data_IF_481073238533
#
_entry.id   IF_481073238533
#
_cell.length_a   1.000
_cell.length_b   1.000
_cell.length_c   1.000
_cell.angle_alpha   90.00
_cell.angle_beta   90.00
_cell.angle_gamma   90.00
#
_symmetry.space_group_name_H-M   'P 1'
#
loop_
_entity.id
_entity.type
_entity.pdbx_description
1 polymer ?
#
# COMPACT_ATOMS: atom_id res chain seq x y z
N UNK A 1 47.07 -32.50 13.24
CA UNK A 1 48.33 -31.74 13.85
C UNK A 1 47.55 -30.17 14.07
N UNK A 2 47.24 -30.28 15.99
CA UNK A 2 47.03 -29.52 16.55
C UNK A 2 47.94 -28.59 17.34
N UNK A 3 48.21 -27.58 17.49
CA UNK A 3 48.55 -27.05 18.62
C UNK A 3 48.33 -25.94 19.65
N UNK A 4 48.95 -25.75 21.03
CA UNK A 4 48.26 -24.88 21.85
C UNK A 4 47.51 -25.08 23.05
N UNK A 5 47.53 -25.86 24.65
CA UNK A 5 47.28 -25.09 25.57
C UNK A 5 47.80 -23.85 26.02
N UNK A 6 47.12 -23.46 27.35
CA UNK A 6 46.57 -24.26 28.45
C UNK A 6 46.18 -23.05 29.09
N UNK A 7 44.90 -23.09 29.59
CA UNK A 7 44.12 -22.06 30.87
C UNK A 7 44.24 -22.19 32.42
N UNK A 8 44.84 -21.45 32.82
CA UNK A 8 45.16 -21.42 34.67
C UNK A 8 44.36 -21.31 35.57
N UNK A 9 44.52 -22.39 36.71
CA UNK A 9 43.20 -22.62 38.01
C UNK A 9 42.85 -20.98 38.71
N UNK A 10 41.50 -21.96 39.14
CA UNK A 10 41.03 -21.65 40.69
C UNK A 10 41.57 -20.01 41.52
N UNK A 11 40.50 -19.59 41.79
CA UNK A 11 40.71 -18.88 43.33
C UNK A 11 39.11 -18.79 44.07
N UNK A 12 38.59 -19.37 45.04
CA UNK A 12 37.54 -19.39 45.36
C UNK A 12 37.44 -18.42 47.04
N UNK A 13 36.44 -17.60 47.27
CA UNK A 13 36.51 -17.46 48.76
C UNK A 13 34.73 -17.83 48.84
N UNK A 14 34.32 -18.10 49.61
CA UNK A 14 33.02 -18.54 50.64
C UNK A 14 33.24 -17.67 51.59
N UNK A 15 32.86 -17.18 52.57
CA UNK A 15 32.75 -16.75 54.15
C UNK A 15 31.06 -15.94 54.58
N UNK A 16 31.11 -16.46 55.61
CA UNK A 16 29.52 -16.16 55.84
C UNK A 16 29.42 -15.61 56.82
N UNK A 17 28.17 -15.10 57.81
CA UNK A 17 28.08 -15.01 58.98
C UNK A 17 28.63 -14.03 59.77
N UNK A 18 27.30 -13.57 61.13
CA UNK A 18 26.57 -13.18 61.39
C UNK A 18 26.25 -12.04 62.57
N UNK A 19 25.06 -11.33 62.78
CA UNK A 19 24.51 -10.97 64.20
C UNK A 19 24.59 -9.46 64.76
N UNK A 20 23.72 -9.48 64.63
CA UNK A 20 23.47 -8.53 66.45
C UNK A 20 22.03 -7.68 66.37
N UNK A 21 20.78 -8.28 66.11
CA UNK A 21 19.92 -8.57 67.16
C UNK A 21 19.98 -7.97 68.58
N UNK A 22 18.45 -6.42 68.48
CA UNK A 22 18.42 -5.76 69.72
C UNK A 22 16.63 -5.99 69.72
N UNK A 23 16.28 -6.84 70.30
CA UNK A 23 14.97 -7.04 71.19
C UNK A 23 14.18 -5.77 71.91
N UNK A 24 13.52 -5.23 72.04
CA UNK A 24 12.25 -5.45 72.85
C UNK A 24 11.14 -4.37 72.88
N UNK A 25 10.04 -4.26 72.91
CA UNK A 25 8.54 -3.97 73.81
C UNK A 25 7.52 -4.03 72.71
N UNK A 26 6.30 -4.79 73.09
CA UNK A 26 5.12 -4.78 72.95
C UNK A 26 4.76 -4.02 73.94
N UNK A 27 3.58 -3.11 73.96
CA UNK A 27 2.53 -3.26 74.33
C UNK A 27 1.50 -2.52 74.19
N UNK A 28 -0.08 -3.33 73.98
CA UNK A 28 -1.28 -2.56 73.87
C UNK A 28 -2.12 -2.19 74.54
N UNK A 29 -2.41 -0.99 74.15
CA UNK A 29 -4.10 -0.43 74.75
C UNK A 29 -4.34 0.01 73.76
N UNK A 30 -5.84 -0.29 73.74
CA UNK A 30 -6.77 0.98 73.76
C UNK A 30 -7.68 0.99 72.33
N UNK A 31 -8.95 0.75 71.80
CA UNK A 31 -9.86 1.08 71.18
C UNK A 31 -9.97 2.76 71.54
N UNK A 32 -10.30 3.52 70.26
CA UNK A 32 -10.97 4.56 69.96
C UNK A 32 -11.89 4.89 68.59
N UNK A 33 -13.22 4.01 68.38
CA UNK A 33 -13.64 4.95 67.17
C UNK A 33 -14.11 6.27 66.69
N UNK A 34 -14.20 7.36 66.14
CA UNK A 34 -13.89 8.23 66.26
C UNK A 34 -14.47 8.07 64.41
N UNK A 35 -15.81 7.67 64.60
CA UNK A 35 -16.50 7.96 63.79
C UNK A 35 -16.47 9.92 62.99
N UNK A 36 -15.78 9.97 61.92
CA UNK A 36 -15.89 11.45 61.14
C UNK A 36 -16.42 10.97 60.02
N UNK A 37 -17.79 10.89 60.00
CA UNK A 37 -18.69 10.91 58.69
C UNK A 37 -18.93 12.26 58.28
N UNK A 38 -17.22 12.41 57.39
CA UNK A 38 -17.21 13.74 56.32
C UNK A 38 -17.95 12.95 55.21
N UNK A 39 -19.15 13.92 55.19
CA UNK A 39 -20.03 14.08 53.83
C UNK A 39 -19.02 14.20 52.41
N UNK A 40 -18.47 13.71 52.12
CA UNK A 40 -17.59 13.57 50.93
C UNK A 40 -18.96 13.12 49.53
N UNK A 41 -19.15 14.31 48.82
CA UNK A 41 -19.94 13.97 47.61
C UNK A 41 -18.69 13.55 46.54
N UNK A 42 -18.43 12.51 46.77
CA UNK A 42 -17.88 11.90 45.45
C UNK A 42 -18.65 12.40 44.27
N UNK A 43 -18.54 13.30 43.13
CA UNK A 43 -18.74 13.88 42.29
C UNK A 43 -18.38 12.51 41.78
N UNK A 44 -19.15 11.36 40.99
CA UNK A 44 -18.72 10.46 40.17
C UNK A 44 -18.58 11.24 38.71
N UNK A 45 -17.51 11.92 38.37
CA UNK A 45 -16.89 12.06 36.99
C UNK A 45 -17.43 10.84 36.11
N UNK A 46 -18.72 10.69 35.73
CA UNK A 46 -19.18 10.39 34.63
C UNK A 46 -18.26 11.04 33.27
N UNK A 47 -17.36 10.35 33.06
CA UNK A 47 -16.73 10.43 31.88
C UNK A 47 -17.70 10.48 30.67
N UNK A 48 -18.19 11.08 29.83
CA UNK A 48 -18.96 11.24 28.97
C UNK A 48 -18.08 10.28 28.20
N UNK A 49 -18.91 9.38 27.27
CA UNK A 49 -18.21 8.46 26.01
C UNK A 49 -17.73 9.18 25.50
N UNK A 50 -16.23 9.14 25.41
CA UNK A 50 -15.66 9.74 23.81
C UNK A 50 -16.06 9.34 22.55
N UNK A 51 -16.90 9.89 21.72
CA UNK A 51 -17.60 9.65 21.17
C UNK A 51 -16.16 10.15 20.37
N UNK A 52 -14.98 9.03 20.21
CA UNK A 52 -13.69 8.77 19.03
C UNK A 52 -14.34 8.56 17.70
N UNK A 53 -14.56 10.19 17.29
CA UNK A 53 -14.80 10.12 15.51
C UNK A 53 -13.45 10.46 15.34
N UNK A 54 -13.33 9.26 14.63
CA UNK A 54 -11.80 8.94 13.26
C UNK A 54 -12.32 10.09 12.33
N UNK A 55 -11.43 10.87 12.40
CA UNK A 55 -11.24 11.90 11.26
C UNK A 55 -9.99 11.62 10.31
N UNK A 56 -10.40 11.43 8.80
CA UNK A 56 -9.41 11.65 7.62
C UNK A 56 -9.75 12.50 7.03
N UNK A 57 -8.34 12.57 5.97
CA UNK A 57 -8.32 13.24 5.23
C UNK A 57 -8.14 12.62 3.69
N UNK A 58 -8.90 12.38 2.31
CA UNK A 58 -8.33 11.50 1.39
C UNK A 58 -7.29 12.73 0.76
N UNK A 59 -7.43 11.81 -0.64
CA UNK A 59 -6.68 12.65 -1.59
C UNK A 59 -7.07 13.45 -2.28
N UNK A 60 -8.59 13.43 -2.59
CA UNK A 60 -9.10 14.53 -3.00
C UNK A 60 -9.41 16.12 -1.45
N UNK A 61 -8.31 16.21 -0.78
CA UNK A 61 -8.34 16.71 0.68
C UNK A 61 -10.05 16.74 1.09
N UNK A 62 -10.88 16.15 1.01
CA UNK A 62 -12.35 15.78 1.54
C UNK A 62 -11.77 15.27 2.76
N UNK A 63 -12.71 15.77 4.39
CA UNK A 63 -12.69 14.90 5.31
C UNK A 63 -14.15 13.84 5.37
N UNK A 64 -13.32 12.82 5.59
CA UNK A 64 -14.43 11.58 6.02
C UNK A 64 -14.32 11.45 7.11
N UNK A 65 -15.27 11.10 8.37
CA UNK A 65 -15.62 11.02 9.42
C UNK A 65 -16.53 9.74 9.80
N UNK A 66 -15.97 8.84 10.25
CA UNK A 66 -16.31 7.50 10.98
C UNK A 66 -16.51 7.71 12.68
N UNK A 67 -17.77 7.01 13.05
CA UNK A 67 -17.96 7.00 14.60
C UNK A 67 -17.21 6.15 14.96
N UNK A 68 -17.21 4.99 14.23
CA UNK A 68 -15.98 3.85 15.01
C UNK A 68 -15.36 3.35 13.76
N UNK A 69 -14.19 2.73 14.25
CA UNK A 69 -13.45 2.02 12.93
C UNK A 69 -14.70 0.84 12.31
N UNK A 70 -14.12 1.29 10.87
CA UNK A 70 -15.13 0.38 9.93
C UNK A 70 -15.47 -0.91 10.09
N UNK A 71 -16.21 -1.86 9.70
CA UNK A 71 -16.66 -2.65 9.84
C UNK A 71 -17.31 -3.70 9.10
N UNK A 72 -17.74 -2.87 8.17
CA UNK A 72 -18.61 -3.41 6.83
C UNK A 72 -18.12 -2.57 5.82
N UNK A 73 -16.99 -3.25 5.04
CA UNK A 73 -16.22 -2.38 3.67
C UNK A 73 -16.63 -3.12 2.22
N UNK A 74 -17.57 -1.89 1.75
CA UNK A 74 -17.19 -2.38 0.19
C UNK A 74 -15.77 -1.45 -0.71
N UNK A 75 -14.90 -2.33 -1.17
CA UNK A 75 -13.58 -1.93 -1.57
C UNK A 75 -14.31 -1.85 -3.34
N UNK A 76 -13.71 -0.74 -4.04
CA UNK A 76 -13.77 -0.91 -5.25
C UNK A 76 -12.29 -0.77 -6.09
N UNK A 77 -12.41 -1.34 -7.26
CA UNK A 77 -11.12 -1.49 -8.03
C UNK A 77 -9.99 -2.44 -7.24
N UNK A 78 -9.33 -3.21 -7.90
CA UNK A 78 -8.22 -3.72 -7.22
C UNK A 78 -7.29 -3.33 -6.41
N UNK A 79 -7.01 -2.58 -6.78
CA UNK A 79 -6.43 -1.50 -6.21
C UNK A 79 -6.46 -1.49 -4.73
N UNK A 80 -7.64 -1.07 -4.21
CA UNK A 80 -8.58 -0.93 -3.06
C UNK A 80 -7.98 -2.75 -2.32
N UNK A 81 -8.83 -3.37 -3.20
CA UNK A 81 -8.70 -5.09 -2.59
C UNK A 81 -7.61 -5.29 -2.16
N UNK A 82 -6.42 -5.03 -2.29
CA UNK A 82 -5.31 -5.87 -1.98
C UNK A 82 -4.81 -5.10 -0.89
N UNK A 83 -5.38 -3.73 -0.52
CA UNK A 83 -4.73 -3.01 0.82
C UNK A 83 -5.95 -3.66 1.74
N UNK A 84 -7.05 -3.48 1.60
CA UNK A 84 -8.01 -4.44 2.49
C UNK A 84 -7.84 -5.73 2.85
N UNK A 85 -7.17 -6.77 1.69
CA UNK A 85 -6.64 -7.70 2.32
C UNK A 85 -5.31 -8.14 2.89
N UNK A 86 -4.51 -7.31 2.24
CA UNK A 86 -3.17 -6.91 3.24
C UNK A 86 -3.47 -6.83 4.51
N UNK A 87 -4.26 -5.80 4.88
CA UNK A 87 -4.21 -5.61 6.61
C UNK A 87 -5.46 -6.36 7.44
N UNK A 88 -5.73 -7.67 6.45
CA UNK A 88 -6.49 -8.61 7.00
C UNK A 88 -7.97 -8.35 7.42
N UNK A 89 -8.25 -7.71 6.63
CA UNK A 89 -9.81 -6.94 6.48
C UNK A 89 -10.98 -7.94 5.90
N UNK A 90 -10.57 -9.17 5.42
CA UNK A 90 -11.59 -10.10 4.42
C UNK A 90 -12.57 -10.22 5.00
N UNK A 91 -12.82 -10.46 6.59
CA UNK A 91 -13.91 -10.61 6.80
C UNK A 91 -15.08 -9.31 7.13
N UNK A 92 -14.66 -8.21 7.11
CA UNK A 92 -15.41 -6.99 7.20
C UNK A 92 -15.76 -6.23 5.72
N UNK A 93 -15.28 -7.34 4.57
CA UNK A 93 -15.95 -7.30 3.43
C UNK A 93 -17.02 -7.55 3.04
N UNK A 94 -17.73 -6.63 2.86
CA UNK A 94 -18.83 -6.85 2.50
C UNK A 94 -19.60 -6.62 0.98
N UNK A 95 -18.84 -6.45 -0.02
CA UNK A 95 -18.85 -6.46 -1.61
C UNK A 95 -17.47 -5.75 -2.10
N UNK A 96 -17.08 -6.44 -3.11
CA UNK A 96 -16.39 -5.95 -4.30
C UNK A 96 -16.80 -5.86 -5.81
N UNK A 97 -16.39 -4.92 -6.38
CA UNK A 97 -17.05 -4.77 -7.89
C UNK A 97 -16.22 -5.82 -8.80
N UNK A 98 -17.19 -6.23 -10.26
CA UNK A 98 -15.90 -7.00 -10.82
C UNK A 98 -15.12 -7.18 -11.56
N UNK A 99 -14.15 -5.92 -11.32
CA UNK A 99 -13.11 -5.87 -12.10
C UNK A 99 -12.14 -6.45 -11.01
N UNK A 100 -12.19 -6.59 -9.76
CA UNK A 100 -11.49 -7.31 -8.46
C UNK A 100 -11.09 -8.22 -9.00
N UNK A 101 -12.05 -9.18 -9.02
CA UNK A 101 -12.29 -11.00 -9.38
C UNK A 101 -11.88 -11.26 -10.73
N UNK A 102 -11.59 -10.63 -11.81
CA UNK A 102 -10.67 -10.36 -13.01
C UNK A 102 -8.98 -10.27 -12.68
N UNK A 103 -8.74 -9.00 -12.37
CA UNK A 103 -7.74 -7.97 -12.55
C UNK A 103 -6.69 -8.16 -11.29
N UNK A 104 -7.39 -8.52 -9.92
CA UNK A 104 -6.19 -8.82 -8.94
C UNK A 104 -5.34 -9.56 -9.47
N UNK A 105 -3.93 -9.73 -8.83
CA UNK A 105 -3.21 -10.46 -9.21
C UNK A 105 -2.90 -12.05 -7.94
N UNK A 106 -2.40 -12.90 -8.39
CA UNK A 106 -2.14 -14.09 -7.81
C UNK A 106 -2.23 -14.37 -6.13
N UNK A 107 -1.42 -13.64 -5.71
CA UNK A 107 -1.40 -14.03 -4.27
C UNK A 107 -2.63 -13.31 -3.55
N UNK A 108 -3.39 -12.57 -3.71
CA UNK A 108 -4.89 -12.19 -3.04
C UNK A 108 -5.65 -12.94 -3.71
N UNK A 109 -5.60 -14.36 -4.91
CA UNK A 109 -6.98 -14.80 -5.43
C UNK A 109 -7.40 -15.64 -4.33
N UNK A 110 -6.97 -16.22 -3.42
CA UNK A 110 -7.52 -17.04 -2.37
C UNK A 110 -8.38 -16.79 -1.97
N UNK A 111 -7.95 -15.22 -1.09
CA UNK A 111 -8.61 -14.48 -0.22
C UNK A 111 -9.84 -14.00 -1.03
N UNK A 112 -10.13 -13.47 -2.35
CA UNK A 112 -11.30 -13.50 -2.84
C UNK A 112 -12.00 -13.98 -2.93
N UNK A 113 -12.17 -15.17 -2.51
CA UNK A 113 -13.40 -16.70 -2.57
C UNK A 113 -14.48 -16.62 -1.37
N UNK A 114 -15.48 -16.25 -1.66
CA UNK A 114 -16.48 -16.16 -0.83
C UNK A 114 -16.95 -14.68 -0.89
N UNK A 115 -16.63 -13.56 -1.11
CA UNK A 115 -17.19 -12.34 -0.85
C UNK A 115 -18.00 -11.91 -2.06
N UNK A 116 -18.75 -11.29 -1.63
CA UNK A 116 -19.49 -10.95 -2.29
C UNK A 116 -19.83 -10.15 -3.57
N UNK A 117 -20.03 -10.44 -4.66
CA UNK A 117 -19.67 -9.18 -5.59
C UNK A 117 -20.76 -8.52 -6.16
N UNK A 118 -20.68 -6.94 -5.82
CA UNK A 118 -21.32 -5.91 -6.15
C UNK A 118 -22.31 -5.29 -7.24
N UNK A 119 -21.47 -5.88 -8.79
CA UNK A 119 -21.68 -5.81 -10.13
C UNK A 119 -20.82 -4.45 -10.25
N UNK A 120 -20.36 -3.87 -11.69
CA UNK A 120 -18.96 -2.97 -12.09
C UNK A 120 -19.05 -1.88 -11.35
N UNK A 121 -18.07 -1.31 -10.96
CA UNK A 121 -17.55 -0.11 -10.64
C UNK A 121 -17.51 1.29 -12.02
N UNK A 122 -17.10 0.58 -13.39
CA UNK A 122 -16.60 1.33 -14.61
C UNK A 122 -17.77 1.04 -15.16
N UNK A 123 -18.77 2.01 -16.14
CA UNK A 123 -18.32 3.24 -16.20
C UNK A 123 -19.16 4.10 -14.80
N UNK A 124 -19.99 3.57 -13.69
CA UNK A 124 -20.02 3.66 -12.85
C UNK A 124 -20.71 2.57 -11.67
N UNK A 125 -21.46 2.98 -10.59
CA UNK A 125 -21.40 1.68 -9.47
C UNK A 125 -23.06 1.26 -9.81
N UNK A 126 -23.03 0.24 -9.33
CA UNK A 126 -25.03 0.35 -8.53
C UNK A 126 -25.01 0.88 -7.27
N UNK A 127 -25.63 2.21 -7.13
CA UNK A 127 -25.95 2.44 -5.69
C UNK A 127 -26.72 1.58 -5.17
N UNK A 128 -28.11 1.30 -5.63
CA UNK A 128 -28.78 0.07 -4.36
C UNK A 128 -28.30 -0.79 -4.48
N UNK A 129 -27.21 -1.77 -5.14
CA UNK A 129 -26.78 -2.57 -4.78
C UNK A 129 -25.45 -2.64 -3.41
N UNK A 130 -24.40 -0.92 -3.37
CA UNK A 130 -23.86 -0.70 -2.94
C UNK A 130 -24.53 -0.75 -0.98
N UNK A 131 -25.67 0.35 -1.34
CA UNK A 131 -26.20 0.49 -0.45
C UNK A 131 -27.25 -0.53 0.93
N UNK A 132 -27.48 -1.72 -0.36
CA UNK A 132 -28.20 -3.11 0.20
C UNK A 132 -26.64 -3.70 1.02
N UNK A 133 -25.46 -3.85 0.32
CA UNK A 133 -24.64 -4.30 1.26
C UNK A 133 -24.36 -3.67 2.65
N UNK A 134 -25.23 -2.77 3.13
CA UNK A 134 -24.89 -1.53 4.49
C UNK A 134 -23.62 -1.73 4.72
N UNK A 135 -22.68 -0.97 4.03
CA UNK A 135 -21.40 -0.71 4.54
C UNK A 135 -21.12 0.17 5.42
N UNK A 136 -20.59 0.51 6.45
CA UNK A 136 -20.11 1.67 7.17
C UNK A 136 -18.58 2.18 6.64
N UNK A 137 -18.26 2.04 5.76
CA UNK A 137 -16.87 2.65 4.89
C UNK A 137 -17.21 1.98 3.17
N UNK A 138 -17.05 2.88 2.26
CA UNK A 138 -16.48 2.68 0.65
C UNK A 138 -15.54 3.08 0.54
N UNK A 139 -14.32 2.19 0.37
CA UNK A 139 -12.59 2.44 -0.56
C UNK A 139 -13.32 2.92 -1.61
N UNK A 140 -12.75 3.41 -2.04
CA UNK A 140 -12.84 3.85 -4.03
C UNK A 140 -11.64 4.86 -4.35
N UNK A 141 -11.65 4.66 -5.72
CA UNK A 141 -10.83 5.23 -6.67
C UNK A 141 -11.41 6.74 -7.55
N UNK A 142 -11.08 7.60 -8.00
CA UNK A 142 -11.27 8.50 -8.47
C UNK A 142 -11.78 8.13 -9.73
N UNK A 143 -12.61 9.12 -10.47
CA UNK A 143 -13.45 8.83 -11.53
C UNK A 143 -14.59 8.02 -11.91
N UNK A 144 -15.01 6.78 -10.80
CA UNK A 144 -15.91 5.93 -10.43
C UNK A 144 -17.18 7.17 -10.32
N UNK A 145 -18.32 6.83 -11.25
CA UNK A 145 -19.48 7.24 -11.40
C UNK A 145 -20.78 7.00 -10.23
N UNK A 146 -21.19 7.43 -9.67
CA UNK A 146 -22.29 7.41 -8.55
C UNK A 146 -21.74 7.25 -6.75
N UNK A 147 -20.62 7.03 -6.88
CA UNK A 147 -19.85 7.55 -5.43
C UNK A 147 -20.06 9.09 -4.75
N UNK A 148 -21.10 10.26 -5.37
CA UNK A 148 -21.62 10.91 -4.73
C UNK A 148 -22.89 10.87 -4.04
N UNK A 149 -23.91 9.81 -5.02
CA UNK A 149 -24.95 9.61 -4.58
C UNK A 149 -24.74 8.72 -3.41
N UNK A 150 -23.81 7.92 -3.22
CA UNK A 150 -23.95 7.30 -1.20
C UNK A 150 -24.03 8.37 -0.13
N UNK A 151 -23.94 9.54 -0.48
CA UNK A 151 -23.85 10.84 0.31
C UNK A 151 -25.30 10.68 1.15
N UNK A 152 -26.47 10.39 0.02
CA UNK A 152 -28.01 10.48 0.87
C UNK A 152 -27.73 9.22 1.99
N UNK A 153 -27.02 8.25 1.80
CA UNK A 153 -27.35 7.26 2.48
C UNK A 153 -26.67 7.17 3.94
N UNK A 154 -25.90 8.75 3.97
CA UNK A 154 -24.95 8.82 5.14
C UNK A 154 -23.52 7.60 5.31
N UNK A 155 -23.87 7.03 3.73
CA UNK A 155 -22.59 6.40 3.68
C UNK A 155 -20.82 6.76 3.41
N UNK A 156 -20.02 6.94 3.94
CA UNK A 156 -18.57 7.81 3.94
C UNK A 156 -17.56 6.98 2.85
N UNK A 157 -17.64 7.55 2.24
CA UNK A 157 -16.66 7.26 0.88
C UNK A 157 -15.13 7.68 1.03
N UNK A 158 -14.39 6.64 1.48
CA UNK A 158 -12.85 7.08 1.29
C UNK A 158 -12.13 7.36 0.17
N UNK A 159 -11.63 7.94 -0.55
CA UNK A 159 -11.01 8.13 -1.99
C UNK A 159 -9.04 8.14 -1.86
N UNK A 160 -9.23 7.27 -2.42
CA UNK A 160 -7.31 6.74 -2.55
C UNK A 160 -7.19 7.16 -4.24
N UNK A 161 -6.04 7.85 -3.89
CA UNK A 161 -5.63 8.44 -5.75
C UNK A 161 -3.97 8.56 -5.53
N UNK A 162 -2.99 7.50 -5.24
CA UNK A 162 -1.82 8.37 -5.27
C UNK A 162 -0.77 8.39 -6.03
N UNK A 163 -0.32 9.41 -6.18
CA UNK A 163 0.54 10.03 -6.92
C UNK A 163 1.85 9.40 -6.99
N UNK A 164 2.33 8.46 -6.55
CA UNK A 164 3.91 8.33 -6.04
C UNK A 164 3.84 7.11 -4.96
N UNK A 165 4.84 6.57 -5.06
CA UNK A 165 5.05 5.29 -3.82
C UNK A 165 4.40 5.56 -2.70
N UNK A 166 5.19 7.04 -2.35
CA UNK A 166 4.76 7.42 -1.14
C UNK A 166 3.42 7.25 -0.67
N UNK A 167 2.34 8.46 -1.62
CA UNK A 167 1.32 8.06 -1.59
C UNK A 167 0.67 6.83 -1.35
N UNK A 168 0.72 5.61 -2.29
CA UNK A 168 0.56 4.41 -1.92
C UNK A 168 0.85 3.94 -0.44
N UNK A 169 1.67 4.34 0.42
CA UNK A 169 2.26 4.00 1.70
C UNK A 169 1.09 4.74 2.23
N UNK A 170 0.98 5.98 2.00
CA UNK A 170 0.01 6.69 2.63
C UNK A 170 -1.33 6.27 2.95
N UNK A 171 -1.84 5.42 1.82
CA UNK A 171 -2.98 5.29 1.31
C UNK A 171 -3.28 4.09 2.05
N UNK A 172 -2.68 2.99 1.83
CA UNK A 172 -2.58 1.95 3.42
C UNK A 172 -2.92 2.62 4.73
N UNK A 173 -1.93 2.95 5.09
CA UNK A 173 -2.00 3.92 6.40
C UNK A 173 -3.16 4.42 6.53
N UNK A 174 -3.97 5.30 5.45
CA UNK A 174 -5.65 5.60 5.56
C UNK A 174 -6.09 4.20 5.82
N UNK A 175 -6.68 3.76 5.10
CA UNK A 175 -7.15 2.72 5.53
C UNK A 175 -6.46 1.94 6.28
N UNK A 176 -5.84 1.30 7.31
CA UNK A 176 -5.46 1.14 8.39
C UNK A 176 -6.06 2.12 9.44
N UNK A 177 -6.08 3.30 9.49
CA UNK A 177 -7.12 4.48 10.16
C UNK A 177 -8.59 4.42 10.21
N UNK A 178 -8.81 4.03 9.17
CA UNK A 178 -10.28 3.91 8.80
C UNK A 178 -10.76 2.61 9.64
N UNK A 179 -9.86 2.04 9.87
CA UNK A 179 -10.91 0.49 9.94
C UNK A 179 -9.78 -0.28 11.16
N UNK A 180 -8.99 0.72 11.77
CA UNK A 180 -8.39 0.40 13.42
C UNK A 180 -7.16 -0.46 13.50
N UNK A 181 -6.81 -0.72 12.09
CA UNK A 181 -5.31 -1.68 12.07
C UNK A 181 -4.37 -0.88 11.59
N UNK A 182 -4.27 -0.08 11.82
CA UNK A 182 -3.09 0.94 12.31
C UNK A 182 -1.60 0.10 12.08
N UNK A 183 -1.73 -0.95 12.90
CA UNK A 183 -0.32 -1.76 13.43
C UNK A 183 0.15 -2.62 12.00
N UNK A 184 -1.05 -3.14 11.47
CA UNK A 184 -1.01 -3.91 10.30
C UNK A 184 -0.37 -3.41 9.05
N UNK A 185 -1.03 -1.82 9.40
CA UNK A 185 -0.57 -1.06 7.88
C UNK A 185 0.84 -0.81 8.32
N UNK A 186 1.03 0.16 9.03
CA UNK A 186 2.88 0.13 9.17
C UNK A 186 3.23 -1.31 9.35
N UNK A 187 3.05 -2.17 9.52
CA UNK A 187 3.45 -3.39 9.42
C UNK A 187 3.88 -3.65 7.27
N UNK A 188 2.60 -3.61 6.88
CA UNK A 188 3.11 -3.68 5.10
C UNK A 188 3.68 -2.92 4.51
N UNK A 189 3.06 -1.66 5.44
CA UNK A 189 4.10 -0.39 4.43
C UNK A 189 5.45 -0.74 4.81
N UNK A 190 6.10 -0.92 5.93
CA UNK A 190 7.34 -1.25 6.72
C UNK A 190 7.94 -2.36 5.81
N UNK A 191 7.07 -3.29 5.41
CA UNK A 191 7.62 -4.28 4.07
C UNK A 191 7.59 -3.96 2.91
N UNK A 192 6.97 -3.28 2.35
CA UNK A 192 6.93 -2.80 0.81
C UNK A 192 8.32 -1.80 0.64
N UNK A 193 8.37 -0.92 1.95
CA UNK A 193 9.77 -0.11 1.82
C UNK A 193 10.60 -0.75 1.76
N UNK A 194 11.52 -1.89 3.04
CA UNK A 194 12.31 -2.72 3.20
C UNK A 194 12.39 -3.33 2.15
N UNK A 195 11.68 -4.26 0.94
CA UNK A 195 11.73 -4.74 -0.42
C UNK A 195 12.52 -3.68 -1.11
N UNK A 196 11.36 -2.53 -1.20
CA UNK A 196 11.53 -1.71 -2.84
C UNK A 196 13.46 -0.95 -3.04
N UNK A 197 13.59 -0.96 -1.03
CA UNK A 197 14.95 -0.48 -0.60
C UNK A 197 15.36 -0.87 -1.08
N UNK A 198 16.22 -2.20 -0.82
CA UNK A 198 16.56 -3.26 -0.84
C UNK A 198 16.89 -3.61 -3.23
N UNK A 199 15.98 -2.99 -3.97
CA UNK A 199 15.91 -3.50 -5.21
C UNK A 199 16.57 -2.06 -5.55
N UNK A 200 16.27 -1.08 -5.09
CA UNK A 200 16.79 0.53 -5.41
C UNK A 200 18.19 0.49 -4.95
N UNK A 201 18.83 -0.05 -3.84
CA UNK A 201 19.80 -0.43 -3.56
C UNK A 201 20.98 -1.02 -4.43
N UNK A 202 20.11 -2.61 -5.50
CA UNK A 202 20.92 -3.08 -6.26
C UNK A 202 20.86 -2.30 -7.13
N UNK A 203 19.73 -1.57 -7.52
CA UNK A 203 19.63 -0.54 -9.22
C UNK A 203 21.03 0.57 -9.05
N UNK A 204 21.01 0.91 -8.08
CA UNK A 204 22.66 2.22 -7.62
C UNK A 204 23.57 1.61 -7.89
N UNK A 205 23.82 0.24 -8.42
CA UNK A 205 24.82 -0.33 -8.64
C UNK A 205 25.38 -0.49 -10.26
N UNK A 206 24.17 -0.61 -10.93
CA UNK A 206 24.12 0.07 -12.55
C UNK A 206 24.00 1.57 -12.46
N UNK A 207 24.93 1.95 -13.94
CA UNK A 207 25.28 3.32 -14.02
C UNK A 207 24.55 3.50 -15.12
N UNK A 208 23.79 2.97 -15.96
CA UNK A 208 23.02 2.56 -16.93
C UNK A 208 21.36 3.12 -16.46
N UNK A 209 20.94 4.26 -17.10
CA UNK A 209 19.46 4.77 -16.96
C UNK A 209 18.79 4.41 -18.41
N UNK A 210 18.67 3.61 -18.82
CA UNK A 210 17.97 3.56 -19.93
C UNK A 210 16.30 4.44 -19.95
N UNK A 211 16.22 5.17 -21.00
CA UNK A 211 15.01 5.77 -21.58
C UNK A 211 14.13 4.95 -21.92
N UNK A 212 13.20 4.72 -20.88
CA UNK A 212 11.57 3.76 -21.19
C UNK A 212 10.66 4.60 -21.66
N UNK A 213 9.68 4.17 -22.71
CA UNK A 213 8.37 4.67 -23.03
C UNK A 213 7.46 3.36 -22.34
N UNK A 214 6.46 3.70 -21.25
CA UNK A 214 5.40 2.51 -21.39
C UNK A 214 4.19 2.77 -21.55
N UNK A 215 3.86 2.34 -22.81
CA UNK A 215 2.60 2.16 -23.31
C UNK A 215 1.47 1.43 -22.90
N UNK A 216 0.45 2.34 -22.03
CA UNK A 216 -0.70 2.04 -21.37
C UNK A 216 -2.07 1.06 -22.40
N UNK A 217 -1.28 1.11 -23.77
CA UNK A 217 -2.22 1.04 -24.67
C UNK A 217 -3.19 2.25 -25.18
N UNK A 218 -3.05 2.22 -27.26
CA UNK A 218 -3.13 3.66 -27.90
C UNK A 218 -2.56 4.68 -27.27
N UNK A 219 -1.32 4.74 -27.20
CA UNK A 219 0.05 5.95 -26.54
C UNK A 219 -0.59 6.46 -25.44
N UNK A 220 -1.74 5.58 -24.64
CA UNK A 220 -1.55 6.46 -23.19
C UNK A 220 -0.21 5.77 -22.46
N UNK A 221 0.52 7.30 -21.32
CA UNK A 221 1.25 6.73 -21.08
C UNK A 221 1.20 6.98 -19.88
N UNK A 222 2.47 7.13 -18.61
CA UNK A 222 2.91 7.37 -17.21
C UNK A 222 3.28 8.51 -17.73
N UNK A 223 2.90 9.70 -17.08
CA UNK A 223 3.01 11.34 -17.10
C UNK A 223 4.04 11.25 -15.89
N UNK A 224 4.59 12.92 -15.43
CA UNK A 224 5.40 12.82 -14.46
C UNK A 224 4.72 12.82 -12.36
N UNK A 225 3.37 12.95 -12.50
CA UNK A 225 2.46 12.61 -11.05
C UNK A 225 1.75 11.38 -11.16
N UNK A 226 2.43 10.24 -12.17
CA UNK A 226 2.11 9.10 -12.03
C UNK A 226 2.90 8.08 -10.82
N UNK A 227 2.10 7.24 -10.14
CA UNK A 227 2.94 6.44 -9.53
C UNK A 227 3.73 5.45 -10.09
N UNK A 228 3.22 5.11 -11.56
CA UNK A 228 3.89 4.09 -12.42
C UNK A 228 5.25 4.71 -13.02
N UNK A 229 5.12 6.58 -13.44
CA UNK A 229 6.45 7.39 -13.30
C UNK A 229 7.79 7.01 -11.93
N UNK A 230 6.97 7.00 -10.78
CA UNK A 230 7.86 6.92 -9.60
C UNK A 230 8.37 5.17 -9.59
N UNK A 231 8.09 4.54 -10.03
CA UNK A 231 8.14 2.92 -10.32
C UNK A 231 9.60 3.11 -11.04
N UNK A 232 8.89 3.42 -12.41
CA UNK A 232 9.98 3.32 -13.72
C UNK A 232 11.76 4.04 -13.31
N UNK A 233 11.07 4.86 -12.71
CA UNK A 233 12.78 5.62 -11.92
C UNK A 233 13.57 4.77 -10.54
N UNK A 234 12.46 3.91 -9.65
CA UNK A 234 12.94 3.26 -8.93
C UNK A 234 13.68 2.15 -9.55
N UNK A 235 13.28 2.04 -10.68
CA UNK A 235 13.52 0.68 -11.19
C UNK A 235 14.79 1.03 -12.37
N UNK A 236 15.47 2.13 -11.55
CA UNK A 236 16.88 2.81 -12.58
C UNK A 236 16.47 3.67 -13.84
N UNK A 237 15.60 3.70 -14.28
CA UNK A 237 15.32 4.19 -15.77
C UNK A 237 14.68 5.54 -15.84
N UNK A 238 14.94 6.33 -16.99
CA UNK A 238 13.87 7.36 -17.38
C UNK A 238 12.86 7.15 -18.01
N UNK A 239 11.52 7.31 -17.19
CA UNK A 239 10.70 7.61 -17.64
C UNK A 239 10.12 8.72 -19.14
N UNK A 240 10.06 8.59 -20.10
CA UNK A 240 10.16 9.64 -21.34
C UNK A 240 8.51 10.59 -21.24
N UNK A 241 7.41 9.61 -21.20
CA UNK A 241 6.70 10.01 -20.59
C UNK A 241 6.42 11.45 -19.73
N UNK A 242 7.43 11.15 -19.05
CA UNK A 242 7.51 12.44 -17.68
C UNK A 242 7.73 14.24 -18.47
N UNK A 243 8.17 13.66 -19.43
CA UNK A 243 8.31 14.94 -20.30
C UNK A 243 7.74 15.15 -21.23
N UNK A 244 6.55 14.17 -21.65
CA UNK A 244 5.68 14.97 -22.96
C UNK A 244 4.48 15.82 -22.37
N UNK A 245 4.34 15.24 -20.92
CA UNK A 245 2.58 16.15 -20.56
C UNK A 245 3.00 16.61 -18.97
N UNK A 246 2.04 17.54 -18.59
CA UNK A 246 1.67 17.99 -17.09
C UNK A 246 0.75 16.33 -16.32
N UNK A 247 -0.17 15.90 -17.46
CA UNK A 247 -0.98 15.28 -16.97
C UNK A 247 -0.40 14.02 -16.20
N UNK A 248 -1.50 12.96 -15.14
CA UNK A 248 -0.69 11.96 -15.10
C UNK A 248 -0.63 10.67 -16.08
N UNK A 249 -1.80 10.64 -16.47
CA UNK A 249 -2.12 9.59 -17.51
C UNK A 249 -2.33 10.36 -19.11
N UNK A 250 -1.18 10.91 -19.79
CA UNK A 250 -1.80 11.60 -21.10
C UNK A 250 -1.83 10.61 -22.33
N UNK A 251 -2.88 11.08 -23.14
CA UNK A 251 -2.71 10.03 -24.82
C UNK A 251 -0.98 11.53 -24.81
N UNK A 252 -0.43 10.75 -25.81
CA UNK A 252 0.58 11.08 -26.35
C UNK A 252 0.74 10.79 -28.18
N UNK A 253 0.80 11.74 -28.64
CA UNK A 253 1.31 11.16 -29.70
C UNK A 253 2.82 10.37 -30.51
N UNK A 254 2.53 9.60 -31.61
CA UNK A 254 3.51 8.84 -32.08
C UNK A 254 4.94 9.73 -32.14
N UNK A 255 4.55 11.02 -32.65
CA UNK A 255 5.97 11.84 -32.77
C UNK A 255 6.72 11.96 -31.76
N UNK A 256 5.82 12.52 -30.75
CA UNK A 256 6.31 12.67 -29.82
C UNK A 256 7.39 11.42 -28.62
N UNK A 257 6.79 9.90 -28.89
CA UNK A 257 7.37 8.65 -28.63
C UNK A 257 8.76 9.07 -29.53
N UNK A 258 8.91 8.81 -30.97
CA UNK A 258 9.77 8.77 -31.78
C UNK A 258 10.58 9.65 -31.47
N UNK A 259 10.49 11.03 -30.65
CA UNK A 259 11.34 12.29 -30.72
C UNK A 259 12.09 12.01 -29.45
N UNK A 260 11.32 11.09 -28.41
CA UNK A 260 12.27 10.71 -27.10
C UNK A 260 12.95 9.76 -27.15
N UNK A 261 12.73 8.97 -28.40
CA UNK A 261 13.67 7.81 -28.58
C UNK A 261 14.10 6.68 -27.85
N UNK A 262 13.31 5.93 -26.97
CA UNK A 262 13.30 5.15 -25.72
C UNK A 262 14.50 4.31 -25.91
N UNK A 263 15.43 3.65 -24.89
CA UNK A 263 16.14 2.79 -25.35
C UNK A 263 15.46 1.42 -25.02
N UNK A 264 13.93 1.18 -24.35
CA UNK A 264 12.97 -0.07 -24.21
C UNK A 264 11.95 0.70 -24.07
N UNK A 265 10.73 -0.09 -24.74
CA UNK A 265 9.55 0.24 -25.31
C UNK A 265 8.42 -1.31 -24.09
N UNK A 266 8.13 -0.13 -23.08
CA UNK A 266 7.42 -2.12 -22.18
C UNK A 266 5.62 -1.66 -22.15
N UNK A 267 5.17 -2.31 -23.47
CA UNK A 267 3.92 -2.72 -23.15
C UNK A 267 3.00 -3.43 -22.15
N UNK A 268 1.78 -2.72 -21.78
CA UNK A 268 1.21 -3.07 -21.49
C UNK A 268 0.19 -4.39 -21.25
N UNK A 269 0.35 -5.69 -20.26
CA UNK A 269 -0.29 -7.02 -21.08
C UNK A 269 -1.71 -6.69 -21.57
N UNK A 270 -2.88 -5.57 -20.35
CA UNK A 270 -3.91 -5.21 -20.15
C UNK A 270 -4.05 -5.01 -21.53
N UNK A 271 -3.54 -3.77 -22.08
CA UNK A 271 -4.00 -3.35 -23.73
C UNK A 271 -4.31 -3.57 -24.57
N UNK A 272 -3.69 -5.64 -25.00
CA UNK A 272 -3.70 -6.13 -25.90
C UNK A 272 -3.12 -6.01 -26.86
N UNK A 273 -2.25 -4.83 -26.91
CA UNK A 273 -0.90 -4.41 -27.67
C UNK A 273 -0.27 -5.67 -28.00
N UNK A 274 0.01 -6.19 -29.19
CA UNK A 274 1.44 -6.85 -29.31
C UNK A 274 2.82 -6.22 -29.44
N UNK A 275 3.73 -6.83 -29.64
CA UNK A 275 4.84 -6.37 -29.79
C UNK A 275 5.09 -5.95 -31.29
N UNK A 276 4.73 -7.11 -32.48
CA UNK A 276 4.41 -6.58 -33.52
C UNK A 276 3.38 -5.31 -33.91
N UNK A 277 2.93 -5.04 -33.13
CA UNK A 277 1.92 -4.17 -33.56
C UNK A 277 2.21 -2.93 -33.36
N UNK A 278 3.06 -2.60 -32.00
CA UNK A 278 3.78 -1.61 -31.73
C UNK A 278 4.79 -1.45 -32.24
N UNK A 279 5.58 -2.60 -32.87
CA UNK A 279 7.21 -1.95 -34.15
C UNK A 279 6.34 -1.80 -34.61
N UNK A 280 5.09 -1.86 -35.78
CA UNK A 280 4.67 -1.45 -36.93
C UNK A 280 3.56 0.26 -36.67
N UNK A 281 3.80 0.59 -35.79
CA UNK A 281 3.29 1.91 -35.14
C UNK A 281 3.91 2.86 -36.41
N UNK A 282 3.20 4.05 -36.81
CA UNK A 282 3.97 5.02 -37.57
C UNK A 282 4.62 5.72 -36.98
N UNK A 283 6.41 5.40 -37.87
CA UNK A 283 7.11 6.17 -36.95
C UNK A 283 8.41 5.37 -36.12
N UNK A 284 7.65 4.06 -35.48
CA UNK A 284 8.68 3.45 -34.41
C UNK A 284 9.22 2.49 -34.88
N UNK A 285 9.63 2.44 -36.30
CA UNK A 285 10.93 1.75 -36.82
C UNK A 285 12.25 2.89 -37.21
N UNK A 286 12.09 3.93 -36.59
CA UNK A 286 13.00 4.87 -36.47
C UNK A 286 13.59 5.17 -34.96
N UNK A 287 12.70 4.48 -34.34
CA UNK A 287 13.24 4.55 -32.53
C UNK A 287 14.14 3.33 -32.30
N UNK A 288 14.70 3.77 -31.31
CA UNK A 288 15.97 2.47 -31.23
C UNK A 288 15.91 1.11 -30.44
N UNK A 289 14.74 1.88 -29.68
CA UNK A 289 13.99 0.14 -28.72
C UNK A 289 13.86 -0.56 -30.11
N UNK A 290 13.03 -0.29 -30.93
CA UNK A 290 12.26 -1.04 -31.94
C UNK A 290 13.41 -1.88 -33.47
N UNK A 291 14.38 -0.75 -33.02
CA UNK A 291 15.62 -1.18 -33.66
C UNK A 291 16.51 -2.41 -33.33
N UNK A 292 16.89 -2.23 -31.53
CA UNK A 292 17.40 -3.37 -31.04
C UNK A 292 16.58 -4.35 -30.51
N UNK A 293 15.43 -4.77 -30.91
CA UNK A 293 14.26 -5.51 -29.98
C UNK A 293 13.75 -5.32 -28.85
N UNK A 294 14.31 -4.32 -28.58
CA UNK A 294 14.12 -3.62 -26.88
C UNK A 294 12.42 -3.30 -26.77
N UNK A 295 11.71 -4.38 -27.66
CA UNK A 295 10.16 -4.10 -27.02
C UNK A 295 9.41 -4.95 -26.61
N UNK A 296 8.92 -4.63 -25.09
CA UNK A 296 8.97 -6.29 -24.13
C UNK A 296 7.24 -5.62 -23.89
N UNK A 297 6.37 -6.77 -23.92
CA UNK A 297 4.91 -7.09 -23.24
C UNK A 297 5.40 -7.10 -21.83
N UNK A 298 5.34 -6.42 -20.80
CA UNK A 298 5.05 -6.37 -19.40
C UNK A 298 4.38 -8.13 -19.18
N UNK A 299 5.15 -8.71 -18.37
CA UNK A 299 4.51 -10.44 -17.95
C UNK A 299 3.16 -10.22 -17.49
N UNK A 300 3.34 -9.64 -16.35
CA UNK A 300 2.02 -8.99 -15.20
C UNK A 300 1.91 -7.71 -14.92
N UNK A 301 1.28 -7.00 -16.16
CA UNK A 301 1.02 -5.74 -15.82
C UNK A 301 -0.26 -5.36 -14.82
N UNK A 302 -0.87 -6.35 -14.01
CA UNK A 302 -1.73 -6.02 -12.70
C UNK A 302 -0.69 -6.31 -11.75
N UNK A 303 0.70 -6.17 -11.81
CA UNK A 303 1.36 -5.86 -10.50
C UNK A 303 2.01 -4.57 -10.44
N UNK A 304 1.39 -3.60 -11.49
CA UNK A 304 1.85 -2.26 -12.16
C UNK A 304 0.61 -1.47 -12.27
N UNK A 305 0.11 -1.72 -13.03
CA UNK A 305 -1.33 -0.80 -13.21
C UNK A 305 -2.02 -0.25 -11.98
N UNK A 306 -1.77 -1.07 -11.12
CA UNK A 306 -2.62 -0.95 -10.01
C UNK A 306 -1.69 0.26 -8.59
N UNK A 307 -2.17 0.92 -7.95
CA UNK A 307 -1.22 1.64 -6.86
C UNK A 307 -1.33 0.62 -5.81
N UNK A 308 -0.95 -0.18 -5.29
CA UNK A 308 -0.91 -0.84 -4.30
C UNK A 308 0.00 -1.75 -3.97
N UNK A 309 0.01 -3.10 -2.84
CA UNK A 309 0.88 -3.62 -2.43
C UNK A 309 1.81 -4.17 -3.22
N UNK A 310 0.94 -4.61 -4.53
CA UNK A 310 1.40 -5.62 -5.19
C UNK A 310 2.71 -4.55 -6.50
N UNK A 311 3.20 -3.37 -6.18
CA UNK A 311 3.91 -2.55 -6.77
C UNK A 311 5.38 -3.09 -6.63
N UNK A 312 5.77 -4.08 -5.41
CA UNK A 312 7.07 -4.13 -4.72
C UNK A 312 7.20 -5.70 -6.25
N UNK A 313 6.21 -6.10 -6.45
CA UNK A 313 6.64 -6.97 -7.73
C UNK A 313 6.86 -7.00 -8.77
N UNK A 314 6.33 -5.47 -9.17
CA UNK A 314 6.19 -4.52 -10.14
C UNK A 314 7.69 -4.24 -10.70
N UNK A 315 7.81 -3.29 -9.29
CA UNK A 315 9.22 -3.09 -9.57
C UNK A 315 10.37 -4.20 -9.71
N UNK A 316 10.43 -5.33 -9.42
CA UNK A 316 11.07 -6.80 -9.86
C UNK A 316 11.30 -6.65 -11.29
N UNK A 317 10.18 -6.56 -11.37
CA UNK A 317 9.15 -7.24 -13.47
C UNK A 317 10.48 -5.99 -14.17
N UNK A 318 10.07 -4.89 -13.60
CA UNK A 318 10.52 -3.57 -14.35
C UNK A 318 12.06 -3.67 -14.45
N UNK A 319 13.08 -4.07 -13.14
CA UNK A 319 14.22 -4.13 -12.94
C UNK A 319 14.88 -5.45 -13.92
N UNK A 320 14.09 -6.36 -13.57
CA UNK A 320 14.53 -7.70 -14.12
C UNK A 320 14.68 -7.33 -15.73
N UNK A 321 13.60 -6.82 -16.59
CA UNK A 321 13.57 -6.24 -17.80
C UNK A 321 14.31 -5.39 -18.52
N UNK A 322 14.52 -4.07 -17.49
CA UNK A 322 15.52 -2.84 -17.89
C UNK A 322 16.98 -3.05 -17.21
N UNK A 323 17.27 -4.01 -16.44
CA UNK A 323 18.71 -4.50 -16.20
C UNK A 323 18.69 -5.85 -15.65
N UNK A 324 18.88 -6.68 -16.84
CA UNK A 324 18.78 -8.39 -16.89
C UNK A 324 19.94 -8.67 -16.29
N UNK A 325 20.91 -8.12 -16.02
CA UNK A 325 22.16 -8.71 -15.46
C UNK A 325 22.09 -8.31 -14.01
N UNK A 326 21.57 -7.68 -13.24
CA UNK A 326 20.73 -7.59 -11.54
C UNK A 326 19.87 -8.56 -11.09
N UNK A 327 20.59 -9.42 -10.52
CA UNK A 327 19.72 -10.13 -9.61
C UNK A 327 19.26 -10.07 -8.52
N UNK A 328 17.52 -9.49 -9.03
CA UNK A 328 16.47 -9.08 -7.88
C UNK A 328 16.19 -10.38 -7.17
N UNK A 329 16.04 -10.38 -5.99
CA UNK A 329 15.18 -11.81 -4.82
C UNK A 329 15.15 -12.77 -5.47
N UNK A 330 15.96 -13.71 -5.47
CA UNK A 330 16.08 -15.44 -5.74
C UNK A 330 15.93 -15.50 -3.81
#
# INVERSE_FOLDING_TARGET
MRPFSPKVHYLVKRGTLVFKRITLAALSVAASAVVLAGCGTTAQVTSAPSNHRIKLVDDLHQTVILNKPATRIVALEPSNAEIVLDLGLKREVVGMDDSIFQYTPAPWHAELKGIPNIGPSYPGISVEKVVAAKPDLVVASTGIKGLSDLKQFHIPVLILNPASIVGVYHDIKLVGEATGRTRQAQSVVRQMRAQMDAIEQKVKTTHQRPKVFYDLGDLYTAGPHSFINSLINLAGAVNVGASMSTQAYPLVTAEQVVKADPNDILIDSSAGTTVSQEDQRAGFSAILAVKTGHVYVMPNSSYIDEPSPALVMGLKELVHIIHPHLKIGE
#
